data_IF_939803223086
#
_entry.id   IF_939803223086
#
_cell.length_a   1.000
_cell.length_b   1.000
_cell.length_c   1.000
_cell.angle_alpha   90.00
_cell.angle_beta   90.00
_cell.angle_gamma   90.00
#
_symmetry.space_group_name_H-M   'P 1'
#
loop_
_entity.id
_entity.type
_entity.pdbx_description
1 polymer ?
#
# COMPACT_ATOMS: atom_id res chain seq x y z
N UNK A 1 16.32 -60.34 36.31
CA UNK A 1 14.92 -60.35 35.35
C UNK A 1 14.94 -58.72 35.39
N UNK A 2 14.46 -58.47 33.35
CA UNK A 2 14.44 -57.33 32.46
C UNK A 2 13.30 -56.73 33.23
N UNK A 3 14.09 -54.94 33.18
CA UNK A 3 12.86 -53.83 33.61
C UNK A 3 11.73 -53.72 32.37
N UNK A 4 10.67 -53.31 33.00
CA UNK A 4 9.85 -52.33 32.10
C UNK A 4 9.63 -50.90 33.22
N UNK A 5 10.27 -49.89 32.93
CA UNK A 5 9.09 -49.03 33.38
C UNK A 5 8.17 -47.95 32.26
N UNK A 6 7.27 -48.51 32.25
CA UNK A 6 6.31 -47.61 31.63
C UNK A 6 6.41 -46.14 31.64
N UNK A 7 6.61 -45.09 30.69
CA UNK A 7 6.51 -44.16 30.87
C UNK A 7 5.27 -43.61 29.90
N UNK A 8 4.30 -42.62 30.96
CA UNK A 8 3.05 -42.44 30.46
C UNK A 8 3.65 -40.65 29.60
N UNK A 9 3.56 -40.83 28.14
CA UNK A 9 3.64 -39.38 27.40
C UNK A 9 2.70 -38.84 27.47
N UNK A 10 2.27 -37.57 28.40
CA UNK A 10 1.19 -36.52 28.18
C UNK A 10 1.46 -35.58 26.91
N UNK A 11 0.49 -36.16 25.76
CA UNK A 11 0.21 -34.95 24.82
C UNK A 11 -0.24 -33.69 25.61
N UNK A 12 0.92 -32.60 25.31
CA UNK A 12 0.12 -31.08 25.55
C UNK A 12 -0.18 -30.69 24.31
N UNK A 13 -1.64 -30.95 23.89
CA UNK A 13 -2.14 -30.64 22.56
C UNK A 13 -2.21 -29.12 22.93
N UNK A 14 -0.55 -28.09 22.29
CA UNK A 14 -1.14 -26.78 21.75
C UNK A 14 -1.90 -26.74 20.99
N UNK A 15 -3.19 -25.75 22.00
CA UNK A 15 -4.26 -25.05 20.88
C UNK A 15 -3.57 -23.74 19.95
N UNK A 16 -3.20 -24.06 18.46
CA UNK A 16 -2.87 -23.52 17.72
C UNK A 16 -4.35 -22.46 17.73
N UNK A 17 -4.45 -21.12 17.87
CA UNK A 17 -5.31 -20.87 17.45
C UNK A 17 -5.08 -19.79 16.27
N UNK A 18 -6.39 -19.99 14.74
CA UNK A 18 -5.69 -20.33 13.79
C UNK A 18 -5.78 -18.56 13.65
N UNK A 19 -4.98 -18.17 12.77
CA UNK A 19 -4.76 -16.98 12.65
C UNK A 19 -5.52 -16.74 11.26
N UNK A 20 -6.32 -15.61 11.58
CA UNK A 20 -7.84 -15.20 11.19
C UNK A 20 -8.03 -13.79 10.83
N UNK A 21 -9.00 -13.37 10.04
CA UNK A 21 -9.31 -11.96 9.75
C UNK A 21 -11.00 -12.34 9.84
N UNK A 22 -11.71 -10.96 10.43
CA UNK A 22 -12.81 -10.79 11.12
C UNK A 22 -13.25 -9.89 10.26
N UNK A 23 -14.04 -9.54 9.78
CA UNK A 23 -14.99 -8.17 9.18
C UNK A 23 -16.13 -7.80 10.33
N UNK A 24 -15.63 -6.99 11.23
CA UNK A 24 -16.51 -6.33 12.39
C UNK A 24 -17.80 -5.38 11.53
N UNK A 25 -17.26 -4.97 10.54
CA UNK A 25 -18.43 -3.71 10.60
C UNK A 25 -17.79 -3.30 8.75
N UNK A 26 -18.87 -3.16 7.90
CA UNK A 26 -19.18 -2.18 6.77
C UNK A 26 -19.68 -1.27 6.92
N UNK A 27 -19.15 0.33 6.35
CA UNK A 27 -20.18 1.53 6.06
C UNK A 27 -19.18 2.05 5.07
N UNK A 28 -20.59 2.38 3.83
CA UNK A 28 -20.19 3.45 3.08
C UNK A 28 -20.31 4.71 3.50
N UNK A 29 -19.34 5.07 2.66
CA UNK A 29 -18.81 7.30 3.08
C UNK A 29 -19.94 7.65 2.32
N UNK A 30 -20.28 8.75 2.88
CA UNK A 30 -20.83 9.48 2.20
C UNK A 30 -20.17 11.19 1.51
N UNK A 31 -19.47 11.02 0.37
CA UNK A 31 -19.00 12.02 -0.30
C UNK A 31 -19.99 12.60 -1.50
N UNK A 32 -20.26 13.74 -0.88
CA UNK A 32 -20.83 15.00 -1.93
C UNK A 32 -20.26 15.18 -2.76
N UNK A 33 -20.51 14.62 -4.20
CA UNK A 33 -19.85 15.19 -5.40
C UNK A 33 -19.85 14.10 -6.57
N UNK A 34 -19.37 13.79 -7.41
CA UNK A 34 -18.87 12.70 -8.24
C UNK A 34 -18.05 11.90 -8.32
N UNK A 35 -18.10 10.58 -8.49
CA UNK A 35 -17.17 9.11 -8.10
C UNK A 35 -16.11 9.18 -8.04
N UNK A 36 -15.49 8.93 -6.84
CA UNK A 36 -14.22 8.83 -5.88
C UNK A 36 -13.75 8.12 -6.15
N UNK A 37 -12.09 8.13 -6.62
CA UNK A 37 -11.45 6.74 -6.65
C UNK A 37 -10.26 6.34 -5.84
N UNK A 38 -9.45 5.26 -5.46
CA UNK A 38 -8.47 5.21 -5.27
C UNK A 38 -8.15 5.50 -3.97
N UNK A 39 -8.85 5.29 -2.95
CA UNK A 39 -9.31 5.94 -1.58
C UNK A 39 -7.32 4.98 -0.56
N UNK A 40 -7.32 6.23 -0.18
CA UNK A 40 -6.06 6.16 0.87
C UNK A 40 -6.23 6.48 2.31
N UNK A 41 -6.68 5.58 3.30
CA UNK A 41 -6.38 5.78 4.87
C UNK A 41 -5.32 6.73 4.93
N UNK A 42 -5.32 7.50 5.80
CA UNK A 42 -4.35 8.17 7.08
C UNK A 42 -3.91 6.90 7.68
N UNK A 43 -2.44 7.06 8.44
CA UNK A 43 -2.03 5.87 9.30
C UNK A 43 -2.79 5.91 10.64
N UNK A 44 -3.86 7.16 11.27
CA UNK A 44 -4.06 6.98 12.21
C UNK A 44 -5.45 6.44 11.99
N UNK A 45 -6.17 5.97 10.81
CA UNK A 45 -7.71 5.99 10.59
C UNK A 45 -8.61 6.85 10.70
N UNK A 46 -8.01 7.92 10.73
CA UNK A 46 -9.05 9.70 10.84
C UNK A 46 -9.61 10.11 9.60
N UNK A 47 -8.59 10.05 8.66
CA UNK A 47 -9.59 9.98 7.55
C UNK A 47 -8.85 9.50 6.10
N UNK A 48 -9.54 9.92 4.38
CA UNK A 48 -9.07 9.30 3.66
C UNK A 48 -8.91 10.29 2.36
N UNK A 49 -7.91 10.13 1.65
CA UNK A 49 -7.60 10.59 0.59
C UNK A 49 -8.23 10.30 -0.37
N UNK A 50 -9.10 10.70 -1.66
CA UNK A 50 -9.68 10.21 -3.21
C UNK A 50 -9.19 11.38 -3.80
N UNK A 51 -9.10 10.89 -4.97
CA UNK A 51 -9.00 11.27 -6.43
C UNK A 51 -9.92 11.24 -7.20
N UNK A 52 -10.06 12.32 -8.14
CA UNK A 52 -10.55 11.68 -9.87
C UNK A 52 -10.57 10.66 -10.00
N UNK A 53 -11.29 10.51 -11.25
CA UNK A 53 -10.77 8.81 -12.08
C UNK A 53 -9.66 9.10 -13.27
N UNK A 54 -9.47 10.16 -13.39
CA UNK A 54 -8.36 10.53 -14.24
C UNK A 54 -7.12 10.38 -13.41
N UNK A 55 -6.93 10.21 -11.97
CA UNK A 55 -5.80 10.36 -10.72
C UNK A 55 -5.76 11.97 -10.95
N UNK A 56 -6.46 12.89 -11.40
CA UNK A 56 -6.15 14.37 -11.33
C UNK A 56 -6.93 14.75 -9.67
N UNK A 57 -5.81 15.78 -8.59
CA UNK A 57 -6.23 16.19 -7.67
C UNK A 57 -6.28 15.60 -6.48
N UNK A 58 -6.18 15.81 -5.27
CA UNK A 58 -6.67 15.14 -3.79
C UNK A 58 -7.31 15.89 -3.80
N UNK A 59 -8.80 15.02 -2.66
CA UNK A 59 -9.44 15.86 -1.74
C UNK A 59 -9.37 14.83 -0.33
N UNK A 60 -9.86 15.31 1.04
CA UNK A 60 -9.35 14.55 2.26
C UNK A 60 -10.68 14.68 2.81
N UNK A 61 -11.17 13.26 3.22
CA UNK A 61 -12.54 12.98 3.94
C UNK A 61 -12.21 12.80 5.01
N UNK A 62 -12.80 13.84 5.85
CA UNK A 62 -12.71 13.80 7.59
C UNK A 62 -13.62 12.56 8.06
N UNK A 63 -13.26 11.45 8.71
CA UNK A 63 -14.06 10.61 8.80
C UNK A 63 -15.26 10.70 10.17
N UNK A 64 -14.64 12.05 11.50
CA UNK A 64 -15.08 12.58 12.23
C UNK A 64 -16.46 13.37 11.62
N UNK A 65 -16.09 14.39 10.54
CA UNK A 65 -16.89 15.32 10.49
C UNK A 65 -17.76 15.15 8.78
N UNK A 66 -17.30 14.30 8.34
CA UNK A 66 -17.66 13.69 7.03
C UNK A 66 -17.52 14.68 5.87
N UNK A 67 -16.96 15.86 6.53
CA UNK A 67 -16.29 17.30 5.63
C UNK A 67 -15.41 16.49 4.53
N UNK A 68 -15.66 16.81 3.39
CA UNK A 68 -14.93 16.56 1.97
C UNK A 68 -13.80 17.72 2.06
N UNK A 69 -12.36 17.95 1.12
CA UNK A 69 -11.82 19.08 1.30
C UNK A 69 -10.97 19.18 0.49
N UNK A 70 -10.77 19.85 -0.88
CA UNK A 70 -9.89 19.94 -1.74
C UNK A 70 -8.12 20.31 -0.94
N UNK A 71 -7.44 19.06 -1.67
CA UNK A 71 -6.18 19.52 -1.00
C UNK A 71 -5.06 19.67 -2.28
N UNK A 72 -5.53 19.60 -3.46
CA UNK A 72 -4.89 20.14 -4.74
C UNK A 72 -5.72 19.52 -5.86
N UNK A 73 -5.28 20.58 -6.92
CA UNK A 73 -6.09 20.25 -8.50
C UNK A 73 -4.88 19.84 -9.25
N UNK A 74 -3.64 19.56 -8.84
CA UNK A 74 -2.79 18.77 -9.72
C UNK A 74 -2.84 17.79 -10.28
N UNK A 75 -2.68 17.94 -12.24
CA UNK A 75 -2.46 16.25 -12.62
C UNK A 75 -1.85 15.30 -11.83
N UNK A 76 -2.30 13.90 -11.87
CA UNK A 76 -1.30 13.34 -11.39
C UNK A 76 -1.63 12.76 -9.68
N UNK A 77 -2.09 13.65 -9.08
CA UNK A 77 -1.52 13.70 -7.22
C UNK A 77 -2.47 12.05 -6.94
N UNK A 78 -3.00 12.07 -7.27
CA UNK A 78 -3.87 10.90 -6.69
C UNK A 78 -2.58 9.19 -7.12
N UNK A 79 -1.95 9.65 -8.16
CA UNK A 79 -0.65 8.86 -8.25
C UNK A 79 0.15 8.41 -7.18
N UNK A 80 -0.39 7.11 -6.69
CA UNK A 80 0.69 6.82 -5.42
C UNK A 80 1.23 7.71 -4.29
N UNK A 81 -0.39 8.73 -3.90
CA UNK A 81 0.16 9.62 -3.13
C UNK A 81 -0.20 8.66 -1.82
N UNK A 82 0.70 9.84 -0.25
CA UNK A 82 1.13 8.88 0.62
C UNK A 82 1.10 10.13 2.06
N UNK A 83 0.36 9.78 3.04
CA UNK A 83 0.67 10.69 4.50
C UNK A 83 2.13 10.25 4.54
N UNK A 84 2.46 11.82 5.46
CA UNK A 84 3.30 11.16 6.77
C UNK A 84 2.65 10.70 8.09
N UNK A 85 3.80 9.89 8.75
CA UNK A 85 3.41 8.82 9.34
C UNK A 85 2.55 9.81 10.82
N UNK A 86 2.78 11.13 10.96
CA UNK A 86 1.80 11.77 11.99
C UNK A 86 0.45 12.03 11.03
N UNK A 87 0.01 11.84 9.86
CA UNK A 87 -0.83 12.26 9.02
C UNK A 87 -1.18 14.02 8.76
N UNK A 88 0.24 14.47 9.23
CA UNK A 88 -0.07 16.11 9.10
C UNK A 88 0.09 16.64 7.67
N UNK A 89 0.96 16.07 7.09
CA UNK A 89 1.22 16.44 5.36
C UNK A 89 0.82 15.19 4.62
N UNK A 90 0.42 15.61 3.48
CA UNK A 90 0.30 14.44 2.07
C UNK A 90 1.58 15.28 0.70
N UNK A 91 2.28 13.54 0.67
CA UNK A 91 3.35 13.31 -0.51
C UNK A 91 2.96 13.29 -1.58
N UNK A 92 2.45 13.61 -2.90
CA UNK A 92 2.00 13.03 -4.30
C UNK A 92 3.24 13.99 -5.43
N UNK A 93 2.78 13.03 -6.18
CA UNK A 93 3.22 13.04 -7.90
C UNK A 93 2.39 14.23 -8.18
N UNK A 94 2.94 15.74 -8.94
CA UNK A 94 2.18 16.13 -10.15
C UNK A 94 2.98 16.04 -11.51
N UNK A 95 2.48 15.37 -12.67
CA UNK A 95 2.75 15.45 -14.15
C UNK A 95 2.88 17.10 -14.94
N UNK A 96 3.69 17.15 -15.54
CA UNK A 96 3.79 18.37 -15.70
C UNK A 96 4.12 17.61 -17.48
N UNK A 97 4.21 18.75 -18.87
CA UNK A 97 4.48 17.96 -20.11
C UNK A 97 4.86 19.61 -20.91
N UNK A 98 6.42 18.94 -21.35
CA UNK A 98 7.05 20.14 -22.50
C UNK A 98 7.16 19.01 -23.47
N UNK A 99 6.84 19.82 -24.55
CA UNK A 99 5.92 18.81 -25.62
C UNK A 99 5.58 17.57 -25.55
N UNK A 100 5.80 16.49 -26.03
CA UNK A 100 5.08 15.29 -25.94
C UNK A 100 6.02 14.28 -24.63
N UNK A 101 6.66 15.21 -23.69
CA UNK A 101 7.90 14.42 -22.79
C UNK A 101 6.84 14.92 -21.45
N UNK A 102 6.06 13.75 -20.58
CA UNK A 102 5.64 13.56 -19.16
C UNK A 102 6.90 14.09 -18.58
N UNK A 103 6.83 14.72 -17.47
CA UNK A 103 8.13 15.17 -16.39
C UNK A 103 7.10 14.97 -15.15
N UNK A 104 7.62 14.21 -13.52
CA UNK A 104 6.95 14.34 -12.57
C UNK A 104 7.67 15.39 -11.70
N UNK A 105 7.05 15.88 -11.25
CA UNK A 105 7.61 16.51 -10.17
C UNK A 105 7.08 16.11 -8.40
N UNK A 106 7.58 16.00 -7.31
CA UNK A 106 7.58 15.21 -6.22
C UNK A 106 7.40 16.61 -5.24
N UNK A 107 5.56 16.38 -4.67
CA UNK A 107 5.23 17.82 -3.49
C UNK A 107 4.61 17.16 -2.41
N UNK A 108 5.02 18.40 -1.66
CA UNK A 108 4.16 17.78 -0.19
C UNK A 108 3.25 19.18 0.16
N UNK A 109 2.29 18.54 0.76
CA UNK A 109 0.95 19.67 1.29
C UNK A 109 0.97 19.33 3.09
N UNK A 110 1.28 20.50 3.92
CA UNK A 110 0.42 20.50 5.08
C UNK A 110 -1.08 20.80 5.05
N UNK A 111 -1.60 19.87 5.81
CA UNK A 111 -3.16 19.49 6.07
C UNK A 111 -3.75 20.72 6.89
N UNK A 112 -3.03 21.23 7.67
CA UNK A 112 -3.02 22.11 8.43
C UNK A 112 -3.17 23.69 8.21
N UNK A 113 -1.76 23.78 7.42
CA UNK A 113 -1.93 25.29 7.11
C UNK A 113 -2.04 25.43 5.59
N UNK A 114 -1.60 24.12 4.37
CA UNK A 114 -2.45 24.41 3.04
C UNK A 114 -0.91 24.14 2.79
N UNK A 115 0.13 24.56 2.90
CA UNK A 115 1.48 25.02 2.70
C UNK A 115 1.95 24.14 1.80
N UNK A 116 2.62 24.39 0.72
CA UNK A 116 2.96 23.79 -0.27
C UNK A 116 4.91 23.48 -0.63
N UNK A 117 4.64 22.51 -0.75
CA UNK A 117 6.32 22.23 -1.05
C UNK A 117 7.17 21.59 -2.13
N UNK A 118 8.04 21.90 -3.17
CA UNK A 118 8.54 21.09 -4.74
C UNK A 118 9.92 20.41 -3.62
N UNK A 119 9.37 19.16 -3.50
CA UNK A 119 10.95 18.43 -2.83
C UNK A 119 11.45 16.99 -3.99
N UNK A 120 11.28 17.29 -4.96
CA UNK A 120 11.94 17.07 -6.27
C UNK A 120 11.38 17.34 -7.46
N UNK A 121 12.53 18.57 -8.25
CA UNK A 121 12.09 19.19 -9.05
C UNK A 121 11.75 18.07 -10.35
N UNK A 122 10.62 18.89 -11.51
CA UNK A 122 10.45 17.82 -12.57
C UNK A 122 11.32 17.00 -13.33
N UNK A 123 11.29 15.60 -13.47
CA UNK A 123 12.44 14.30 -13.90
C UNK A 123 11.13 14.31 -14.72
N UNK A 124 11.99 12.55 -15.48
CA UNK A 124 11.56 11.27 -15.96
C UNK A 124 11.59 10.49 -15.17
N UNK A 125 12.24 10.20 -13.95
CA UNK A 125 13.06 9.21 -13.42
C UNK A 125 12.76 9.00 -12.23
N UNK A 126 11.57 9.59 -11.35
CA UNK A 126 11.22 9.44 -9.94
C UNK A 126 10.79 7.88 -9.54
N UNK A 127 11.85 7.23 -9.15
CA UNK A 127 11.14 5.47 -9.83
C UNK A 127 10.58 5.37 -8.17
N UNK A 128 11.34 5.95 -7.10
CA UNK A 128 10.91 5.27 -5.53
C UNK A 128 10.42 6.38 -5.14
N UNK A 129 9.55 5.94 -3.67
CA UNK A 129 8.88 7.24 -2.87
C UNK A 129 8.18 6.72 -1.66
N UNK A 130 9.59 6.95 -0.50
CA UNK A 130 8.74 6.47 0.95
C UNK A 130 8.99 7.34 1.96
N UNK A 131 7.78 7.64 3.10
CA UNK A 131 7.97 8.40 3.95
C UNK A 131 8.13 7.55 5.07
N UNK A 132 8.92 8.32 6.18
CA UNK A 132 9.36 7.32 7.30
C UNK A 132 9.69 8.73 8.29
N UNK A 133 9.45 8.84 9.73
CA UNK A 133 9.41 9.45 10.72
C UNK A 133 10.02 11.20 10.38
N UNK A 134 8.94 11.45 9.31
CA UNK A 134 8.30 13.16 8.99
C UNK A 134 9.91 13.53 7.58
N UNK A 135 10.57 12.28 7.54
CA UNK A 135 11.63 12.45 6.34
C UNK A 135 10.51 11.80 4.68
N UNK A 136 10.90 12.50 3.40
CA UNK A 136 10.64 11.91 2.23
C UNK A 136 12.15 11.54 1.77
N UNK A 137 11.90 10.15 1.55
CA UNK A 137 13.01 9.41 0.95
C UNK A 137 12.51 9.14 -0.62
N UNK A 138 13.04 10.03 -1.58
CA UNK A 138 13.23 9.59 -3.57
C UNK A 138 13.82 9.06 -4.07
N UNK A 139 13.21 7.90 -4.70
CA UNK A 139 15.07 7.53 -5.66
C UNK A 139 14.93 7.94 -7.07
N UNK A 140 15.37 9.04 -7.35
CA UNK A 140 15.49 9.64 -8.79
C UNK A 140 16.50 9.20 -9.98
N UNK A 141 16.42 8.54 -10.83
CA UNK A 141 17.14 8.23 -11.54
C UNK A 141 18.88 7.57 -10.77
N UNK A 142 17.83 6.29 -10.09
CA UNK A 142 18.65 5.66 -9.05
C UNK A 142 19.38 6.31 -7.92
N UNK A 143 19.53 7.48 -8.02
CA UNK A 143 19.96 8.39 -6.54
C UNK A 143 19.01 8.52 -5.56
N UNK A 144 19.66 8.54 -4.28
CA UNK A 144 18.65 9.07 -3.29
C UNK A 144 18.40 10.50 -2.96
N UNK A 145 17.57 10.76 -2.94
CA UNK A 145 16.87 12.19 -2.44
C UNK A 145 16.63 12.05 -1.09
N UNK A 146 16.89 12.95 -0.03
CA UNK A 146 16.17 13.16 1.59
C UNK A 146 15.75 14.08 1.72
N UNK A 147 14.38 14.67 2.27
CA UNK A 147 13.73 15.91 2.20
C UNK A 147 13.33 15.60 3.84
N UNK A 148 13.54 16.40 4.64
CA UNK A 148 12.85 16.36 6.16
C UNK A 148 11.65 17.18 5.62
N UNK A 149 10.70 16.94 6.43
CA UNK A 149 9.30 17.51 6.05
C UNK A 149 8.90 17.98 7.68
N UNK A 150 9.31 16.98 8.17
CA UNK A 150 8.72 16.99 10.14
C UNK A 150 9.58 16.49 10.92
N UNK A 151 9.83 16.41 12.49
CA UNK A 151 9.98 15.35 12.97
C UNK A 151 11.95 15.98 13.06
N UNK A 152 12.46 14.56 13.72
CA UNK A 152 13.52 14.88 14.00
C UNK A 152 14.51 13.90 12.57
N UNK A 153 15.92 14.11 12.74
CA UNK A 153 16.55 13.96 11.50
C UNK A 153 16.40 12.09 11.65
N UNK A 154 15.94 11.07 10.86
CA UNK A 154 16.23 9.45 11.09
C UNK A 154 17.75 9.56 11.47
N UNK A 155 18.00 8.51 12.39
CA UNK A 155 19.14 7.47 12.57
C UNK A 155 19.55 6.69 11.23
N UNK A 156 18.56 5.38 11.25
CA UNK A 156 18.87 4.97 9.71
C UNK A 156 17.99 5.33 8.68
N UNK A 157 18.11 5.04 7.43
CA UNK A 157 17.34 4.84 6.31
C UNK A 157 16.41 3.45 6.21
N UNK A 158 14.88 3.82 6.19
CA UNK A 158 14.35 2.53 5.81
C UNK A 158 15.05 2.12 4.07
N UNK A 159 14.30 1.01 4.01
CA UNK A 159 14.46 0.28 2.55
C UNK A 159 13.47 1.05 1.66
N UNK A 160 13.94 1.67 0.22
CA UNK A 160 12.73 2.33 -0.01
C UNK A 160 12.89 1.45 -1.64
N UNK A 161 12.02 0.86 -2.28
CA UNK A 161 11.67 -0.11 -2.85
C UNK A 161 11.31 1.24 -4.37
N UNK A 162 12.02 0.72 -5.56
CA UNK A 162 11.88 1.15 -6.54
C UNK A 162 11.62 0.48 -7.69
N UNK A 163 10.49 1.25 -9.14
CA UNK A 163 10.48 0.26 -10.09
C UNK A 163 11.55 0.88 -11.17
N UNK A 164 12.29 0.22 -12.39
CA UNK A 164 12.80 0.84 -13.46
C UNK A 164 12.94 -0.60 -14.36
N UNK A 165 12.24 -0.04 -15.60
CA UNK A 165 12.21 -0.33 -17.04
C UNK A 165 11.38 -1.87 -16.63
N UNK A 166 10.08 -1.98 -15.65
CA UNK A 166 9.69 -2.79 -15.05
C UNK A 166 10.31 -3.96 -14.42
N UNK A 167 11.49 -3.56 -13.28
CA UNK A 167 12.78 -4.48 -12.75
C UNK A 167 12.22 -3.82 -11.72
N UNK A 168 12.42 -4.32 -10.22
CA UNK A 168 12.46 -3.89 -9.12
C UNK A 168 13.73 -3.83 -8.19
N UNK A 169 13.99 -2.49 -8.19
CA UNK A 169 14.85 -2.33 -7.16
C UNK A 169 14.98 -1.72 -5.82
N UNK A 170 16.07 -1.86 -4.87
CA UNK A 170 15.90 -1.73 -3.45
C UNK A 170 16.74 -0.57 -3.24
N UNK A 171 16.56 0.14 -2.69
CA UNK A 171 17.84 1.19 -2.54
C UNK A 171 18.04 1.45 -0.39
N UNK A 172 18.85 0.41 -0.42
CA UNK A 172 19.22 0.47 1.15
C UNK A 172 20.72 1.39 1.44
N UNK A 173 21.03 2.13 2.44
CA UNK A 173 21.82 2.82 2.50
C UNK A 173 22.35 3.50 1.74
N UNK A 174 21.63 4.57 0.88
CA UNK A 174 21.62 5.25 -0.64
C UNK A 174 22.27 4.26 -1.30
N UNK A 175 22.79 3.14 -1.38
CA UNK A 175 22.78 2.25 -2.04
C UNK A 175 21.58 1.18 -3.00
N UNK A 176 21.85 2.14 -4.36
CA UNK A 176 20.61 1.06 -5.29
C UNK A 176 20.38 -0.04 -5.93
N UNK A 177 20.34 -1.15 -5.91
CA UNK A 177 20.88 -2.51 -6.05
C UNK A 177 19.21 -3.07 -7.17
N UNK A 178 18.95 -3.48 -8.13
CA UNK A 178 17.73 -4.45 -8.55
C UNK A 178 17.82 -5.85 -7.91
N UNK A 179 16.95 -6.10 -7.36
CA UNK A 179 16.70 -7.27 -7.10
C UNK A 179 15.87 -8.33 -7.60
N UNK A 180 14.96 -8.06 -8.14
CA UNK A 180 13.56 -9.16 -8.95
C UNK A 180 13.68 -10.36 -8.82
N UNK A 181 12.93 -10.42 -7.24
CA UNK A 181 13.18 -12.08 -6.62
C UNK A 181 12.58 -12.83 -7.68
N UNK A 182 11.56 -13.17 -8.66
CA UNK A 182 11.11 -14.11 -9.53
C UNK A 182 11.59 -13.77 -10.60
N UNK A 183 13.26 -13.40 -10.96
CA UNK A 183 13.92 -13.10 -12.25
C UNK A 183 13.72 -11.64 -13.06
N UNK A 184 14.40 -11.48 -14.03
CA UNK A 184 14.53 -10.50 -14.76
C UNK A 184 13.77 -10.75 -16.44
N UNK A 185 13.11 -11.88 -16.39
CA UNK A 185 12.12 -12.13 -17.75
C UNK A 185 11.04 -11.59 -17.26
N UNK A 186 10.51 -11.24 -15.96
CA UNK A 186 9.06 -10.55 -15.85
C UNK A 186 9.06 -9.02 -14.78
N UNK A 187 8.28 -8.54 -15.28
CA UNK A 187 7.92 -7.48 -14.83
C UNK A 187 6.85 -7.18 -13.71
N UNK A 188 7.70 -6.29 -13.00
CA UNK A 188 7.02 -6.09 -11.39
C UNK A 188 6.52 -4.71 -11.17
N UNK A 189 5.02 -4.66 -10.31
CA UNK A 189 4.41 -3.50 -9.84
C UNK A 189 4.02 -3.42 -8.11
N UNK A 190 3.99 -2.69 -7.79
CA UNK A 190 3.07 -2.25 -6.50
C UNK A 190 3.79 -2.18 -5.54
N UNK A 191 5.12 -2.17 -5.61
CA UNK A 191 6.75 -2.56 -4.28
C UNK A 191 5.88 -1.80 -3.24
N UNK A 192 6.21 -2.31 -2.09
CA UNK A 192 5.88 -1.27 -0.44
C UNK A 192 6.51 -2.47 0.31
N UNK A 193 7.32 -1.94 1.45
CA UNK A 193 7.62 -2.48 2.58
C UNK A 193 6.84 -2.64 4.07
N UNK A 194 7.44 -3.90 4.44
CA UNK A 194 6.35 -4.18 5.79
C UNK A 194 6.70 -2.70 6.53
N UNK A 195 5.71 -2.85 7.73
CA UNK A 195 5.94 -1.34 8.90
C UNK A 195 6.98 -1.56 9.63
N UNK A 196 7.18 -2.96 9.76
CA UNK A 196 8.73 -3.14 10.66
C UNK A 196 10.01 -3.13 9.64
N UNK A 197 9.74 -2.91 8.12
CA UNK A 197 10.85 -2.81 7.68
C UNK A 197 11.50 -3.99 6.99
N UNK A 198 10.79 -5.49 7.42
CA UNK A 198 11.65 -6.90 7.46
C UNK A 198 11.48 -7.38 6.27
N UNK A 199 10.35 -7.23 5.14
CA UNK A 199 9.37 -7.72 4.45
C UNK A 199 9.41 -6.60 3.00
N UNK A 200 9.35 -8.06 1.72
CA UNK A 200 8.91 -6.72 0.61
C UNK A 200 7.47 -7.04 0.25
N UNK A 201 6.57 -6.29 -0.05
CA UNK A 201 5.64 -6.53 -0.69
C UNK A 201 5.95 -6.62 -2.56
N UNK A 202 5.38 -7.20 -3.49
CA UNK A 202 4.93 -6.79 -4.68
C UNK A 202 4.36 -7.64 -5.40
N UNK A 203 4.20 -7.06 -6.58
CA UNK A 203 3.46 -7.95 -7.92
C UNK A 203 3.86 -8.44 -9.19
N UNK A 204 4.13 -9.58 -9.66
CA UNK A 204 4.52 -10.04 -10.67
C UNK A 204 3.41 -9.99 -11.59
N UNK A 205 3.42 -9.24 -12.61
CA UNK A 205 3.07 -9.29 -13.75
C UNK A 205 2.50 -10.18 -14.66
N UNK A 206 3.67 -10.74 -14.79
CA UNK A 206 3.70 -12.22 -15.99
C UNK A 206 3.12 -13.11 -15.56
N UNK A 207 2.85 -13.81 -13.96
CA UNK A 207 2.22 -14.24 -13.18
C UNK A 207 1.01 -14.15 -12.55
N UNK A 208 0.38 -12.82 -12.90
CA UNK A 208 -0.95 -12.40 -11.97
C UNK A 208 -1.17 -12.74 -10.37
N UNK A 209 0.06 -13.11 -9.86
CA UNK A 209 0.67 -12.74 -8.49
C UNK A 209 0.97 -11.85 -7.79
N UNK A 210 0.56 -11.34 -6.22
CA UNK A 210 1.28 -10.78 -5.04
C UNK A 210 2.38 -11.77 -5.16
N UNK A 211 3.15 -11.36 -4.04
CA UNK A 211 4.45 -11.71 -3.26
C UNK A 211 5.06 -10.82 -2.15
N UNK A 212 5.37 -11.84 -1.47
CA UNK A 212 5.95 -11.49 -0.08
C UNK A 212 7.77 -11.61 -0.44
N UNK A 213 8.49 -10.92 -0.23
CA UNK A 213 9.36 -11.75 0.18
C UNK A 213 10.18 -10.94 1.47
N UNK A 214 11.53 -11.67 1.83
CA UNK A 214 12.40 -10.63 2.86
C UNK A 214 13.22 -9.44 1.77
N UNK A 215 13.71 -8.41 2.70
CA UNK A 215 13.82 -6.77 2.30
C UNK A 215 15.13 -7.30 1.51
N UNK A 216 16.09 -8.41 1.76
CA UNK A 216 17.21 -8.18 1.02
C UNK A 216 16.81 -9.44 -0.57
N UNK A 217 15.58 -9.54 -0.79
CA UNK A 217 15.19 -10.58 -2.10
C UNK A 217 14.81 -11.88 -1.64
N UNK A 218 15.48 -12.58 -0.76
CA UNK A 218 14.96 -13.98 -0.37
C UNK A 218 13.99 -14.17 -0.15
N UNK A 219 13.80 -15.67 -0.18
CA UNK A 219 12.55 -16.17 -0.04
C UNK A 219 10.98 -15.82 -0.24
N UNK A 220 10.80 -15.88 -1.78
CA UNK A 220 9.76 -15.55 -2.26
C UNK A 220 8.88 -16.34 -2.49
N UNK A 221 7.63 -15.72 -1.59
CA UNK A 221 6.79 -16.16 -1.22
C UNK A 221 5.14 -16.18 -1.73
N UNK A 222 4.67 -16.57 -2.43
CA UNK A 222 3.09 -16.26 -3.42
C UNK A 222 2.18 -16.22 -2.36
N UNK A 223 1.31 -14.75 -2.22
CA UNK A 223 0.01 -14.97 -2.18
C UNK A 223 -0.76 -15.31 -2.93
N UNK A 224 -0.68 -16.02 -4.17
CA UNK A 224 -1.84 -16.43 -5.03
C UNK A 224 -2.12 -14.07 -5.93
N UNK A 225 -3.32 -15.04 -6.58
CA UNK A 225 -3.60 -13.75 -7.54
C UNK A 225 -4.39 -12.57 -5.85
N UNK A 226 -3.71 -11.35 -6.74
CA UNK A 226 -3.45 -10.40 -5.42
C UNK A 226 -3.19 -9.19 -5.99
N UNK A 227 -4.17 -8.36 -6.72
CA UNK A 227 -3.75 -7.31 -7.04
C UNK A 227 -4.06 -5.71 -6.50
N UNK A 228 -3.45 -5.21 -6.79
CA UNK A 228 -3.00 -3.58 -5.70
C UNK A 228 -3.22 -3.83 -4.17
N UNK A 229 -1.55 -5.03 -4.01
CA UNK A 229 -1.45 -5.25 -2.18
C UNK A 229 -1.11 -4.54 -1.65
N UNK A 230 -1.62 -4.23 -0.58
CA UNK A 230 -1.62 -3.06 0.63
C UNK A 230 -0.94 -4.24 1.97
N UNK A 231 0.09 -3.89 2.57
CA UNK A 231 0.34 -4.49 4.05
C UNK A 231 -1.16 -4.05 4.59
N UNK A 232 -1.26 -5.11 5.93
CA UNK A 232 -2.52 -4.58 7.17
C UNK A 232 -1.63 -5.26 8.28
N UNK A 233 -1.04 -3.85 8.89
CA UNK A 233 0.18 -4.75 9.56
C UNK A 233 1.39 -5.20 9.27
N UNK A 234 1.98 -6.34 9.69
CA UNK A 234 3.15 -6.81 9.61
C UNK A 234 3.04 -8.16 9.13
N UNK A 235 1.73 -8.15 8.95
CA UNK A 235 1.58 -10.24 9.36
C UNK A 235 0.17 -10.68 8.05
N UNK A 236 -0.47 -9.91 7.51
CA UNK A 236 -1.73 -9.76 6.26
C UNK A 236 -0.90 -8.47 5.50
N UNK A 237 -1.67 -9.23 3.78
CA UNK A 237 -1.87 -8.45 2.95
C UNK A 237 -2.83 -8.40 2.83
N UNK A 238 -3.76 -6.96 2.08
CA UNK A 238 -4.91 -7.16 1.65
C UNK A 238 -4.77 -6.99 0.08
N UNK A 239 -5.80 -6.86 -0.79
CA UNK A 239 -5.54 -6.67 -2.10
C UNK A 239 -6.72 -7.34 -2.92
N UNK A 240 -7.12 -6.88 -4.16
CA UNK A 240 -8.55 -7.38 -4.88
C UNK A 240 -7.98 -8.59 -5.72
N UNK A 241 -8.73 -9.14 -6.15
CA UNK A 241 -9.45 -10.66 -6.50
C UNK A 241 -10.24 -10.02 -7.71
N UNK A 242 -9.94 -9.76 -9.22
CA UNK A 242 -10.37 -9.17 -9.94
C UNK A 242 -10.23 -10.01 -11.72
N UNK A 243 -11.43 -9.95 -11.97
CA UNK A 243 -11.43 -10.08 -13.61
C UNK A 243 -12.19 -8.99 -14.58
N UNK A 244 -11.60 -9.32 -15.60
CA UNK A 244 -12.24 -8.16 -16.78
C UNK A 244 -12.29 -8.88 -18.11
N UNK A 245 -13.16 -8.84 -18.87
CA UNK A 245 -13.55 -9.12 -20.39
C UNK A 245 -12.43 -8.18 -21.12
N UNK A 246 -11.35 -7.30 -21.07
CA UNK A 246 -10.72 -6.37 -22.17
C UNK A 246 -10.99 -5.22 -22.08
N UNK A 247 -12.32 -4.93 -21.35
CA UNK A 247 -12.99 -3.62 -21.84
C UNK A 247 -13.75 -3.07 -20.42
N UNK A 248 -14.48 -3.87 -19.34
CA UNK A 248 -14.50 -3.13 -17.94
C UNK A 248 -14.31 -4.95 -17.14
N UNK A 249 -13.76 -4.28 -16.03
CA UNK A 249 -14.01 -5.09 -14.81
C UNK A 249 -15.33 -5.80 -14.67
N UNK A 250 -15.31 -7.09 -14.42
CA UNK A 250 -16.63 -8.08 -14.59
C UNK A 250 -17.10 -8.67 -12.95
N UNK A 251 -15.84 -8.53 -12.49
CA UNK A 251 -15.78 -9.05 -11.22
C UNK A 251 -15.00 -8.22 -10.16
N UNK A 252 -15.00 -8.18 -9.39
CA UNK A 252 -13.60 -7.91 -8.08
C UNK A 252 -14.12 -7.59 -6.22
N UNK A 253 -13.22 -8.67 -6.13
CA UNK A 253 -13.61 -8.68 -3.89
C UNK A 253 -12.46 -8.51 -3.47
N UNK A 254 -12.41 -7.96 -2.46
CA UNK A 254 -11.27 -7.47 -1.27
C UNK A 254 -10.85 -8.59 -0.65
N UNK A 255 -9.86 -9.29 -0.61
CA UNK A 255 -9.31 -10.08 -0.43
C UNK A 255 -8.12 -10.12 0.78
N UNK A 256 -8.24 -11.14 2.01
CA UNK A 256 -6.76 -10.87 2.82
C UNK A 256 -5.87 -12.46 3.03
N UNK A 257 -5.11 -11.74 2.48
CA UNK A 257 -3.55 -13.43 2.86
C UNK A 257 -2.88 -13.25 3.70
N UNK A 258 -2.57 -13.93 4.80
CA UNK A 258 -1.63 -13.83 5.81
C UNK A 258 -0.05 -13.36 4.61
N UNK A 259 0.94 -12.85 5.46
CA UNK A 259 2.37 -12.47 4.25
C UNK A 259 3.06 -14.13 4.21
N UNK A 260 2.93 -15.03 4.49
CA UNK A 260 3.17 -16.46 4.83
C UNK A 260 2.80 -17.30 3.59
N UNK A 261 2.21 -16.59 2.72
CA UNK A 261 1.04 -17.49 2.04
C UNK A 261 -0.56 -18.34 2.05
N UNK A 262 -0.27 -18.15 3.83
CA UNK A 262 -1.39 -19.25 3.83
C UNK A 262 -2.89 -17.95 4.29
N UNK A 263 -3.89 -18.86 4.62
CA UNK A 263 -5.10 -18.04 5.24
C UNK A 263 -5.20 -17.54 4.41
N UNK A 264 -6.45 -17.57 3.36
CA UNK A 264 -6.74 -16.29 2.76
C UNK A 264 -8.10 -16.40 2.45
N UNK A 265 -8.88 -15.20 3.25
CA UNK A 265 -9.76 -14.91 3.44
C UNK A 265 -11.06 -14.26 2.31
N UNK A 266 -11.78 -13.82 1.73
CA UNK A 266 -13.07 -13.02 1.26
C UNK A 266 -12.90 -12.30 2.22
N UNK A 267 -13.36 -10.55 1.83
CA UNK A 267 -13.75 -9.78 2.90
C UNK A 267 -15.05 -9.37 2.64
N UNK A 268 -15.14 -9.02 1.05
CA UNK A 268 -16.67 -8.65 0.50
C UNK A 268 -17.00 -9.38 0.08
N UNK A 269 -18.02 -9.74 -0.17
CA UNK A 269 -19.27 -10.38 -0.44
C UNK A 269 -19.11 -10.18 -2.56
N UNK A 270 -19.95 -10.75 -2.88
CA UNK A 270 -19.89 -10.29 -4.77
C UNK A 270 -21.04 -9.62 -4.98
N UNK A 271 -21.86 -9.15 -4.25
CA UNK A 271 -22.74 -7.95 -4.72
C UNK A 271 -22.06 -6.62 -5.46
N UNK A 272 -21.15 -6.22 -5.17
CA UNK A 272 -20.63 -5.06 -5.40
C UNK A 272 -19.38 -5.96 -6.10
N UNK A 273 -18.38 -4.89 -7.36
CA UNK A 273 -17.27 -4.88 -7.88
C UNK A 273 -15.93 -3.84 -6.58
N UNK A 274 -15.57 -4.25 -5.81
CA UNK A 274 -15.36 -3.84 -4.83
C UNK A 274 -13.07 -3.67 -4.96
N UNK A 275 -12.75 -2.37 -5.02
CA UNK A 275 -11.43 -2.33 -5.71
C UNK A 275 -10.24 -1.55 -4.83
N UNK A 276 -9.15 -1.75 -5.36
CA UNK A 276 -8.31 -0.58 -4.83
C UNK A 276 -8.48 -1.11 -3.27
N UNK A 277 -8.06 -2.13 -2.39
CA UNK A 277 -7.77 -1.54 -0.52
C UNK A 277 -6.59 -0.12 0.01
N UNK A 278 -7.13 0.05 0.67
CA UNK A 278 -6.13 0.73 1.78
C UNK A 278 -6.01 0.52 3.16
N UNK A 279 -5.24 0.10 3.89
CA UNK A 279 -5.01 -0.50 4.96
C UNK A 279 -4.53 0.84 5.97
N UNK A 280 -4.75 0.73 7.43
CA UNK A 280 -4.23 1.68 7.97
C UNK A 280 -3.19 0.96 9.46
N UNK A 281 -2.52 1.69 9.89
CA UNK A 281 -0.74 1.73 10.09
C UNK A 281 -1.24 0.41 11.40
N UNK A 282 -2.86 0.82 12.18
CA UNK A 282 -2.48 -0.32 13.50
C UNK A 282 -3.94 -1.27 12.60
N UNK A 283 -3.87 -2.25 11.84
CA UNK A 283 -4.68 -3.29 11.20
C UNK A 283 -6.03 -2.87 11.44
N UNK A 284 -6.49 -1.64 11.87
CA UNK A 284 -7.74 -2.28 12.23
C UNK A 284 -8.77 -1.49 10.90
N UNK A 285 -8.69 -0.92 10.51
CA UNK A 285 -9.57 -0.45 9.19
C UNK A 285 -8.62 -0.64 7.89
N UNK A 286 -9.98 -1.02 6.96
CA UNK A 286 -10.00 -0.91 5.72
C UNK A 286 -10.60 0.25 4.85
N UNK A 287 -10.11 0.75 3.73
CA UNK A 287 -11.21 1.20 3.00
C UNK A 287 -11.07 0.88 1.48
N UNK A 288 -11.83 1.02 0.73
CA UNK A 288 -11.64 0.52 -0.92
C UNK A 288 -13.03 1.36 -1.62
N UNK A 289 -12.95 0.85 -2.85
CA UNK A 289 -13.72 1.76 -3.84
C UNK A 289 -14.91 0.72 -4.88
N UNK A 290 -15.59 1.12 -5.23
CA UNK A 290 -16.63 0.49 -6.27
C UNK A 290 -16.08 0.62 -7.81
N UNK A 291 -16.69 0.33 -8.31
CA UNK A 291 -16.18 0.33 -9.86
C UNK A 291 -17.04 1.98 -10.03
N UNK A 292 -18.40 2.17 -9.33
CA UNK A 292 -19.06 3.36 -9.29
C UNK A 292 -18.15 4.75 -8.64
N UNK A 293 -17.42 4.55 -7.41
CA UNK A 293 -16.67 5.72 -7.01
C UNK A 293 -17.07 5.68 -5.79
N UNK A 294 -17.93 4.75 -5.20
CA UNK A 294 -18.37 4.50 -4.09
C UNK A 294 -16.84 4.11 -2.89
N UNK A 295 -16.91 5.56 -2.07
CA UNK A 295 -15.84 4.76 -1.02
C UNK A 295 -16.25 3.95 0.17
N UNK A 296 -15.64 2.73 0.91
CA UNK A 296 -16.52 1.99 1.79
C UNK A 296 -15.32 2.03 2.60
N UNK A 297 -15.69 2.26 4.27
CA UNK A 297 -14.72 1.66 5.49
C UNK A 297 -15.15 0.90 5.94
N UNK A 298 -14.07 -0.32 6.26
CA UNK A 298 -14.32 -1.44 6.73
C UNK A 298 -14.07 -1.52 7.91
N UNK A 299 -14.14 -2.30 9.06
CA UNK A 299 -13.67 -1.99 10.32
C UNK A 299 -13.44 -3.89 10.56
N UNK A 300 -11.93 -4.36 10.95
CA UNK A 300 -11.73 -5.41 10.74
C UNK A 300 -10.81 -5.95 12.48
N UNK A 301 -10.66 -7.17 12.55
CA UNK A 301 -9.71 -7.62 13.74
C UNK A 301 -9.20 -8.65 13.17
N UNK A 302 -7.65 -8.33 13.36
CA UNK A 302 -6.99 -9.85 13.07
C UNK A 302 -6.42 -10.43 14.53
N UNK A 303 -6.89 -12.06 14.69
CA UNK A 303 -6.12 -13.06 15.48
C UNK A 303 -4.74 -13.21 15.02
N UNK A 304 -3.65 -13.25 16.14
CA UNK A 304 -2.20 -13.90 16.15
C UNK A 304 -2.04 -15.02 15.98
#
# INVERSE_FOLDING_TARGET
MRKTFLGVLVFMSQLIFAQGIEVISTKALTLDGQGVFLPKISPKGDCVLVTNEDMSGLKKFDLATGKLTTITNDRSAGFNAQFSEDGSTVIYRKSEYKGKLRYSSLNSVNLQTGKTEQLVKPTRNLEGVTVKGGTVLAVNNGKLISKRIAGKKLKNLPAIPSIKNSQLYVTIDGKTKQLSPNGTNVGYLWPSVSPDGGKLLYYVIDEAKAYVCNIDGTNPVSLGTLRAPVWLGNDWVVGMVDYDNGEIVTYSQIFAVTSQGTHRTALTDQSKICMYPSASDDASKIVYTTQNGEIFLMNVATSK
#
